data_IF_646412908603
#
_entry.id   IF_646412908603
#
_cell.length_a   1.000
_cell.length_b   1.000
_cell.length_c   1.000
_cell.angle_alpha   90.00
_cell.angle_beta   90.00
_cell.angle_gamma   90.00
#
_symmetry.space_group_name_H-M   'P 1'
#
loop_
_entity.id
_entity.type
_entity.pdbx_description
1 polymer ?
#
# COMPACT_ATOMS: atom_id res chain seq x y z
N UNK A 1 -10.32 -7.37 8.15
CA UNK A 1 -10.39 -6.58 7.03
C UNK A 1 -10.25 -7.10 5.64
N UNK A 2 -10.92 -7.30 4.87
CA UNK A 2 -10.70 -7.94 3.50
C UNK A 2 -9.63 -6.88 2.55
N UNK A 3 -8.48 -7.67 1.48
CA UNK A 3 -8.34 -6.94 0.81
C UNK A 3 -9.06 -6.79 -0.67
N UNK A 4 -9.78 -5.65 -1.21
CA UNK A 4 -10.48 -5.54 -2.56
C UNK A 4 -9.26 -5.44 -3.53
N UNK A 5 -9.64 -6.50 -4.15
CA UNK A 5 -8.37 -7.11 -5.68
C UNK A 5 -8.41 -5.92 -6.24
N UNK A 6 -8.87 -5.16 -6.79
CA UNK A 6 -8.51 -4.25 -7.64
C UNK A 6 -8.48 -2.28 -7.28
N UNK A 7 -7.82 -2.80 -6.24
CA UNK A 7 -7.04 -1.43 -5.50
C UNK A 7 -5.46 -1.25 -6.62
N UNK A 8 -5.00 0.04 -6.23
CA UNK A 8 -3.74 0.23 -7.23
C UNK A 8 -3.06 -0.31 -5.81
N UNK A 9 -1.77 -0.84 -6.92
CA UNK A 9 -1.24 -1.61 -6.31
C UNK A 9 0.01 -0.10 -5.85
N UNK A 10 0.96 -0.57 -5.00
CA UNK A 10 1.94 0.66 -4.86
C UNK A 10 3.08 0.50 -5.31
N UNK A 11 4.47 0.76 -5.50
CA UNK A 11 5.85 1.29 -6.69
C UNK A 11 5.96 -0.28 -7.75
N UNK A 12 5.60 -1.28 -6.62
CA UNK A 12 6.04 -2.45 -7.03
C UNK A 12 4.92 -3.23 -8.29
N UNK A 13 4.09 -2.39 -8.05
CA UNK A 13 3.61 -3.17 -9.01
C UNK A 13 2.00 -4.35 -8.62
N UNK A 14 2.32 -4.94 -7.62
CA UNK A 14 1.76 -6.20 -7.34
C UNK A 14 0.37 -5.70 -6.55
N UNK A 15 -0.71 -6.17 -7.18
CA UNK A 15 -2.08 -5.90 -6.88
C UNK A 15 -2.31 -6.86 -6.07
N UNK A 16 -3.49 -6.34 -5.27
CA UNK A 16 -3.92 -6.66 -3.77
C UNK A 16 -4.98 -8.90 -4.33
N UNK A 17 -4.67 -8.59 -5.74
CA UNK A 17 -5.23 -9.96 -6.38
C UNK A 17 -4.17 -11.23 -5.79
N UNK A 18 -3.26 -10.43 -6.40
CA UNK A 18 -1.66 -11.56 -6.42
C UNK A 18 -1.95 -12.27 -5.05
N UNK A 19 -2.05 -11.25 -3.62
CA UNK A 19 -1.95 -11.46 -2.40
C UNK A 19 -3.35 -12.39 -1.84
N UNK A 20 -4.49 -12.50 -2.42
CA UNK A 20 -5.61 -13.41 -2.36
C UNK A 20 -5.81 -14.27 -2.75
N UNK A 21 -5.60 -14.55 -4.45
CA UNK A 21 -5.66 -15.87 -4.65
C UNK A 21 -4.47 -16.97 -4.58
N UNK A 22 -2.97 -15.88 -4.33
CA UNK A 22 -1.83 -17.10 -3.63
C UNK A 22 -1.34 -16.96 -2.64
N UNK A 23 -2.80 -16.71 -1.59
CA UNK A 23 -1.99 -16.47 -0.04
C UNK A 23 -1.48 -17.94 0.80
N UNK A 24 -2.23 -19.39 0.23
CA UNK A 24 -1.58 -20.17 0.46
C UNK A 24 0.21 -20.67 0.15
N UNK A 25 0.38 -19.90 -1.42
CA UNK A 25 1.79 -20.12 -1.23
C UNK A 25 2.37 -18.92 -0.39
N UNK A 26 1.70 -17.63 -0.34
CA UNK A 26 2.57 -16.65 0.16
C UNK A 26 2.73 -16.70 1.60
N UNK A 27 1.75 -16.80 2.34
CA UNK A 27 1.24 -16.82 3.87
C UNK A 27 2.48 -17.26 4.45
N UNK A 28 2.98 -18.65 4.19
CA UNK A 28 3.96 -19.22 5.32
C UNK A 28 5.50 -18.34 5.30
N UNK A 29 5.71 -17.68 3.84
CA UNK A 29 6.82 -16.82 3.75
C UNK A 29 6.44 -15.26 4.43
N UNK A 30 5.46 -14.57 4.02
CA UNK A 30 5.42 -13.33 4.78
C UNK A 30 5.19 -13.52 6.23
N UNK A 31 4.50 -14.35 7.02
CA UNK A 31 4.45 -14.48 7.82
C UNK A 31 5.86 -14.85 8.89
N UNK A 32 6.45 -15.23 8.40
CA UNK A 32 8.21 -15.14 8.85
C UNK A 32 8.62 -13.64 8.79
N UNK A 33 8.49 -13.23 7.41
CA UNK A 33 9.32 -12.08 7.14
C UNK A 33 8.65 -11.13 8.06
N UNK A 34 7.19 -10.99 8.26
CA UNK A 34 6.57 -9.97 9.57
C UNK A 34 6.95 -10.07 10.73
N UNK A 35 7.37 -11.15 11.58
CA UNK A 35 7.58 -11.80 12.51
C UNK A 35 8.96 -11.02 12.46
N UNK A 36 9.60 -11.50 11.42
CA UNK A 36 11.62 -11.18 11.77
C UNK A 36 11.55 -9.22 11.95
N UNK A 37 10.13 -8.55 11.50
CA UNK A 37 10.37 -7.06 11.39
C UNK A 37 10.23 -6.74 12.77
N UNK A 38 9.44 -7.42 13.75
CA UNK A 38 9.79 -6.75 14.90
C UNK A 38 10.40 -7.30 15.72
N UNK A 39 11.08 -8.67 15.01
CA UNK A 39 11.68 -9.45 16.14
C UNK A 39 13.46 -8.55 16.45
N UNK A 40 13.73 -8.57 15.04
CA UNK A 40 14.66 -7.37 14.58
C UNK A 40 14.69 -5.86 14.98
N UNK A 41 13.44 -5.69 15.22
CA UNK A 41 12.97 -4.15 15.37
C UNK A 41 13.61 -3.37 14.24
N UNK A 42 12.83 -4.21 12.62
CA UNK A 42 14.06 -3.72 11.35
C UNK A 42 12.51 -3.77 10.65
N UNK A 43 12.79 -2.65 10.16
CA UNK A 43 10.95 -2.40 9.05
C UNK A 43 12.31 -1.70 7.35
N UNK A 44 11.68 -3.20 6.88
CA UNK A 44 12.81 -2.42 5.47
C UNK A 44 12.55 -1.08 4.82
N UNK A 45 13.67 -0.14 4.55
CA UNK A 45 13.42 0.82 4.01
C UNK A 45 12.62 0.95 2.33
N UNK A 46 12.41 -0.39 1.69
CA UNK A 46 11.66 -0.31 0.91
C UNK A 46 10.34 -0.56 0.98
N UNK A 47 9.85 -0.53 2.26
CA UNK A 47 8.57 -1.05 2.47
C UNK A 47 7.78 0.49 3.00
N UNK A 48 9.06 1.74 2.86
CA UNK A 48 8.72 3.04 3.36
C UNK A 48 8.52 3.69 1.75
N UNK A 49 8.73 3.29 0.64
CA UNK A 49 8.22 3.80 -0.51
C UNK A 49 7.45 3.55 -0.73
N UNK A 50 6.35 4.82 -1.10
CA UNK A 50 4.94 5.22 -1.66
C UNK A 50 5.28 6.11 -2.88
N UNK A 51 4.33 6.09 -3.84
CA UNK A 51 3.59 6.73 -4.93
C UNK A 51 2.76 7.70 -4.19
N UNK A 52 3.06 9.56 -4.34
CA UNK A 52 2.08 10.13 -3.74
C UNK A 52 0.75 10.85 -5.12
N UNK A 53 -0.06 9.84 -5.33
CA UNK A 53 -0.79 10.42 -6.06
C UNK A 53 -1.93 11.62 -5.64
N UNK A 54 -1.66 13.05 -6.53
CA UNK A 54 -2.51 13.91 -6.01
C UNK A 54 -4.06 14.49 -6.88
N UNK A 55 -5.49 13.40 -5.86
CA UNK A 55 -6.64 14.37 -6.65
C UNK A 55 -7.31 14.89 -6.62
N UNK A 56 -7.78 15.63 -7.24
CA UNK A 56 -8.95 16.50 -7.06
C UNK A 56 -10.16 16.24 -6.08
N UNK A 57 -10.44 17.09 -5.48
CA UNK A 57 -11.58 16.85 -4.22
C UNK A 57 -12.87 17.73 -5.38
N UNK A 58 -14.12 16.86 -5.65
CA UNK A 58 -15.24 17.17 -6.13
C UNK A 58 -15.44 18.53 -5.41
N UNK A 59 -16.06 19.50 -6.26
CA UNK A 59 -17.27 20.32 -5.94
C UNK A 59 -16.41 21.41 -5.73
N UNK A 60 -15.24 21.70 -5.55
CA UNK A 60 -14.35 22.98 -4.71
C UNK A 60 -14.16 24.02 -5.81
N UNK A 61 -15.18 25.41 -5.45
CA UNK A 61 -14.61 26.08 -6.09
C UNK A 61 -13.58 26.97 -6.72
N UNK A 62 -12.03 26.56 -6.42
CA UNK A 62 -10.85 27.05 -6.99
C UNK A 62 -9.91 25.74 -6.60
N UNK A 63 -9.68 25.53 -7.69
CA UNK A 63 -8.34 24.53 -7.66
C UNK A 63 -6.57 25.34 -7.97
N UNK A 64 -6.41 26.32 -7.62
CA UNK A 64 -5.36 26.76 -7.46
C UNK A 64 -5.01 26.60 -6.07
N UNK A 65 -5.94 26.69 -5.31
CA UNK A 65 -5.31 26.22 -3.91
C UNK A 65 -5.04 25.09 -3.08
N UNK A 66 -4.25 24.68 -2.46
CA UNK A 66 -3.59 23.10 -1.94
C UNK A 66 -4.90 22.06 -1.46
N UNK A 67 -5.70 23.17 -0.52
CA UNK A 67 -6.48 22.58 -0.04
C UNK A 67 -7.74 21.94 -0.98
N UNK A 68 -8.07 22.28 -2.31
CA UNK A 68 -8.72 21.57 -3.09
C UNK A 68 -8.50 19.81 -3.63
N UNK A 69 -6.82 20.37 -3.18
CA UNK A 69 -6.27 18.60 -3.51
C UNK A 69 -6.42 17.62 -2.25
N UNK A 70 -6.38 16.02 -2.93
CA UNK A 70 -6.38 15.06 -1.56
C UNK A 70 -5.16 14.40 -2.15
N UNK A 71 -3.79 14.34 -1.63
CA UNK A 71 -2.55 13.69 -1.82
C UNK A 71 -2.98 12.07 -0.80
N UNK A 72 -2.78 10.75 -1.83
CA UNK A 72 -3.37 9.75 -1.37
C UNK A 72 -2.10 9.15 -1.89
N UNK A 73 -0.93 8.37 -0.83
CA UNK A 73 -0.22 7.50 -0.67
C UNK A 73 -0.30 6.46 -0.85
N UNK A 74 0.64 5.78 -2.00
CA UNK A 74 0.35 4.32 -2.91
C UNK A 74 1.29 3.31 -1.88
N UNK A 75 1.53 2.64 -1.14
CA UNK A 75 2.36 2.08 -0.61
C UNK A 75 2.49 0.58 -1.15
N UNK A 76 3.71 -0.05 -1.03
CA UNK A 76 3.28 -1.70 -1.50
C UNK A 76 2.48 -2.39 -0.36
N UNK A 77 1.68 -3.33 -1.22
CA UNK A 77 0.83 -4.22 -0.55
C UNK A 77 1.59 -4.83 0.22
N UNK A 78 2.56 -5.87 0.56
CA UNK A 78 2.75 -6.42 1.98
C UNK A 78 3.09 -5.27 2.71
N UNK A 79 3.60 -4.14 2.57
CA UNK A 79 3.37 -3.13 3.91
C UNK A 79 2.08 -2.77 4.37
N UNK A 80 1.39 -2.70 3.81
CA UNK A 80 -0.25 -2.27 4.12
C UNK A 80 -0.89 -3.72 4.66
N UNK A 81 -0.43 -4.81 4.70
CA UNK A 81 -0.84 -6.25 5.15
C UNK A 81 -0.31 -6.42 6.50
N UNK A 82 0.83 -6.21 6.46
CA UNK A 82 2.08 -5.90 8.30
C UNK A 82 1.41 -5.24 8.97
#
# INVERSE_FOLDING_TARGET
>A
KTLSPYKAPGPDGVSNSVYTHCADILVPWLGKLFRATFRLKYYPPRWQIYDTVVLRKAGKPDYSISKAYRPIALLITMAKIL
#
